data_IF_902547369137
#
_entry.id   IF_902547369137
#
_cell.length_a   1.000
_cell.length_b   1.000
_cell.length_c   1.000
_cell.angle_alpha   90.00
_cell.angle_beta   90.00
_cell.angle_gamma   90.00
#
_symmetry.space_group_name_H-M   'P 1'
#
loop_
_entity.id
_entity.type
_entity.pdbx_description
1 polymer ?
#
# COMPACT_ATOMS: atom_id res chain seq x y z
N UNK A 1 43.80 25.86 -26.91
CA UNK A 1 42.10 25.35 -27.53
C UNK A 1 40.92 25.22 -26.64
N UNK A 2 39.96 25.08 -26.42
CA UNK A 2 38.71 24.47 -26.29
C UNK A 2 38.89 23.17 -25.36
N UNK A 3 38.25 22.91 -24.16
CA UNK A 3 36.86 23.05 -23.55
C UNK A 3 36.64 22.42 -22.36
N UNK A 4 35.53 22.65 -21.36
CA UNK A 4 34.85 23.63 -21.16
C UNK A 4 34.04 23.02 -19.86
N UNK A 5 34.15 24.03 -18.98
CA UNK A 5 33.48 24.14 -17.50
C UNK A 5 32.11 23.64 -17.84
N UNK A 6 31.72 22.94 -16.39
CA UNK A 6 29.99 22.67 -16.00
C UNK A 6 29.70 20.99 -15.44
N UNK A 7 29.35 21.06 -14.32
CA UNK A 7 28.59 21.60 -13.91
C UNK A 7 27.95 21.41 -12.31
N UNK A 8 28.16 21.91 -11.28
CA UNK A 8 27.16 21.51 -10.43
C UNK A 8 25.92 20.10 -9.65
N UNK A 9 27.04 19.87 -8.58
CA UNK A 9 26.09 18.34 -8.36
C UNK A 9 24.64 18.81 -8.02
N UNK A 10 24.03 17.83 -8.11
CA UNK A 10 22.34 18.19 -8.42
C UNK A 10 21.95 17.74 -6.80
N UNK A 11 21.02 18.63 -6.13
CA UNK A 11 20.41 18.24 -5.07
C UNK A 11 19.78 16.61 -4.88
N UNK A 12 19.69 16.37 -3.56
CA UNK A 12 19.22 15.06 -3.54
C UNK A 12 17.88 15.16 -3.71
N UNK A 13 17.06 14.82 -4.27
CA UNK A 13 15.02 14.56 -4.07
C UNK A 13 15.13 13.00 -2.89
N UNK A 14 15.22 14.50 -2.03
CA UNK A 14 14.35 13.58 -0.51
C UNK A 14 13.08 13.73 -0.92
N UNK A 15 12.63 12.62 -0.79
CA UNK A 15 11.43 12.02 -1.17
C UNK A 15 10.56 11.78 0.48
N UNK A 16 10.35 13.03 0.68
CA UNK A 16 9.49 13.19 1.85
C UNK A 16 7.95 12.19 1.53
N UNK A 17 8.05 11.23 2.29
CA UNK A 17 6.10 10.69 2.49
C UNK A 17 5.74 11.33 3.95
N UNK A 18 5.42 12.58 3.68
CA UNK A 18 5.19 13.64 4.37
C UNK A 18 4.26 14.34 4.07
N UNK A 19 2.85 14.38 4.69
CA UNK A 19 1.38 15.23 5.00
C UNK A 19 1.27 14.87 2.72
N UNK A 20 -0.21 14.71 3.02
CA UNK A 20 -1.14 14.60 2.23
C UNK A 20 -1.69 15.62 1.07
N UNK A 21 -1.23 15.78 0.35
CA UNK A 21 -1.41 17.40 -0.51
C UNK A 21 -1.22 16.28 -1.84
N UNK A 22 -2.42 15.38 -2.24
CA UNK A 22 -2.16 15.56 -3.86
C UNK A 22 -2.67 16.71 -4.51
N UNK A 23 -1.41 17.24 -5.11
CA UNK A 23 -1.07 18.34 -6.04
C UNK A 23 -1.38 17.26 -7.08
N UNK A 24 -2.37 17.57 -8.04
CA UNK A 24 -2.62 17.58 -9.13
C UNK A 24 -2.28 18.42 -10.06
N UNK A 25 -0.99 18.26 -10.46
CA UNK A 25 -0.35 19.13 -11.69
C UNK A 25 -1.22 18.80 -12.91
N UNK A 26 -2.26 18.44 -13.32
CA UNK A 26 -2.91 18.54 -14.43
C UNK A 26 -2.46 19.62 -15.43
N UNK A 27 -1.44 19.78 -16.34
CA UNK A 27 -1.16 20.67 -17.71
C UNK A 27 -2.81 20.94 -18.13
N UNK A 28 -3.60 21.61 -18.40
CA UNK A 28 -4.80 21.97 -18.70
C UNK A 28 -4.44 22.30 -20.30
N UNK A 29 -4.66 21.34 -20.93
CA UNK A 29 -5.36 21.86 -22.93
C UNK A 29 -6.03 22.56 -22.78
N UNK A 30 -6.41 23.17 -24.29
CA UNK A 30 -7.54 23.76 -24.06
C UNK A 30 -8.85 23.26 -24.18
N UNK A 31 -9.18 22.19 -24.47
CA UNK A 31 -10.14 20.91 -24.26
C UNK A 31 -10.92 21.07 -22.95
N UNK A 32 -10.02 21.88 -21.40
CA UNK A 32 -10.46 21.95 -20.45
C UNK A 32 -11.67 22.89 -20.30
N UNK A 33 -11.26 23.88 -21.10
CA UNK A 33 -12.67 25.41 -20.70
C UNK A 33 -13.60 25.15 -21.83
N UNK A 34 -14.15 23.87 -22.63
CA UNK A 34 -14.92 24.01 -23.77
C UNK A 34 -16.45 24.05 -22.49
N UNK A 35 -17.10 24.54 -23.36
CA UNK A 35 -18.74 25.32 -22.55
C UNK A 35 -19.31 24.16 -22.77
N UNK A 36 -19.11 22.72 -22.97
CA UNK A 36 -19.47 21.69 -22.25
C UNK A 36 -18.52 21.04 -21.17
N UNK A 37 -17.54 21.73 -20.99
CA UNK A 37 -16.75 21.12 -20.26
C UNK A 37 -17.50 22.12 -18.16
N UNK A 38 -17.71 23.30 -18.52
CA UNK A 38 -17.93 24.54 -17.71
C UNK A 38 -19.11 23.91 -17.35
N UNK A 39 -20.39 23.55 -18.02
CA UNK A 39 -21.49 23.00 -17.74
C UNK A 39 -21.15 21.99 -17.01
N UNK A 40 -20.71 21.15 -17.27
CA UNK A 40 -20.59 19.96 -16.81
C UNK A 40 -20.11 19.68 -15.53
N UNK A 41 -18.99 20.78 -15.05
CA UNK A 41 -18.24 21.00 -13.68
C UNK A 41 -19.03 21.16 -12.62
N UNK A 42 -20.01 22.38 -13.47
CA UNK A 42 -21.48 23.09 -12.76
C UNK A 42 -22.13 21.60 -12.44
N UNK A 43 -22.74 21.14 -12.90
CA UNK A 43 -23.57 19.92 -12.99
C UNK A 43 -23.52 18.75 -11.70
N UNK A 44 -21.96 18.73 -12.06
CA UNK A 44 -21.37 17.96 -10.91
C UNK A 44 -21.82 18.54 -9.20
N UNK A 45 -20.59 19.69 -9.40
CA UNK A 45 -20.73 20.50 -8.22
C UNK A 45 -22.42 20.94 -7.58
N UNK A 46 -23.04 20.73 -8.51
CA UNK A 46 -24.31 21.24 -7.77
C UNK A 46 -24.88 19.86 -7.45
N UNK A 47 -25.01 18.68 -8.22
CA UNK A 47 -25.75 17.39 -7.96
C UNK A 47 -24.74 17.03 -6.31
N UNK A 48 -23.49 16.95 -6.33
CA UNK A 48 -22.77 16.52 -5.60
C UNK A 48 -22.90 17.14 -3.94
N UNK A 49 -23.15 18.72 -4.12
CA UNK A 49 -23.16 19.16 -3.03
C UNK A 49 -24.99 19.15 -2.68
N UNK A 50 -25.55 18.55 -3.11
CA UNK A 50 -26.93 17.81 -2.41
C UNK A 50 -27.07 17.18 -1.20
N UNK A 51 -25.99 16.40 -1.31
CA UNK A 51 -25.16 16.07 -0.05
C UNK A 51 -25.13 16.58 1.36
N UNK A 52 -25.78 16.64 2.21
CA UNK A 52 -25.51 17.33 3.66
C UNK A 52 -24.38 17.81 4.05
N UNK A 53 -23.71 16.30 3.80
CA UNK A 53 -22.21 15.60 4.18
C UNK A 53 -20.92 15.81 3.40
N UNK A 54 -21.61 16.55 2.28
CA UNK A 54 -20.60 17.03 1.23
C UNK A 54 -19.83 18.40 1.42
N UNK A 55 -18.78 18.59 2.34
CA UNK A 55 -18.19 19.83 2.23
C UNK A 55 -17.25 20.58 1.12
N UNK A 56 -17.22 20.14 0.34
CA UNK A 56 -16.28 20.36 -1.33
C UNK A 56 -16.46 19.43 -2.32
N UNK A 57 -16.32 19.93 -3.46
CA UNK A 57 -16.05 18.97 -4.62
C UNK A 57 -15.22 19.74 -5.89
N UNK A 58 -14.15 18.97 -5.68
CA UNK A 58 -13.30 19.37 -7.02
C UNK A 58 -13.43 18.30 -7.89
N UNK A 59 -13.30 19.22 -9.22
CA UNK A 59 -14.11 18.76 -10.52
C UNK A 59 -12.84 19.15 -11.75
N UNK A 60 -12.02 18.24 -12.11
CA UNK A 60 -10.92 18.73 -13.03
C UNK A 60 -11.06 17.89 -14.37
N UNK A 61 -10.85 18.04 -15.41
CA UNK A 61 -10.76 17.59 -16.69
C UNK A 61 -9.84 17.86 -17.61
N UNK A 62 -8.65 16.71 -17.68
CA UNK A 62 -8.27 16.40 -18.75
C UNK A 62 -8.49 16.20 -20.08
N UNK A 63 -8.25 16.70 -20.99
CA UNK A 63 -8.25 16.22 -22.42
C UNK A 63 -7.07 15.25 -22.77
N UNK A 64 -7.63 14.00 -23.87
CA UNK A 64 -6.77 12.86 -24.51
C UNK A 64 -6.72 13.23 -25.72
N UNK A 65 -6.11 12.62 -26.51
CA UNK A 65 -6.49 12.70 -28.39
C UNK A 65 -7.27 11.49 -28.67
N UNK A 66 -6.98 10.36 -27.92
CA UNK A 66 -7.27 9.17 -27.93
C UNK A 66 -8.59 8.40 -27.05
N UNK A 67 -8.54 8.86 -26.06
CA UNK A 67 -9.96 8.03 -25.07
C UNK A 67 -10.63 9.84 -24.82
N UNK A 68 -10.52 10.84 -25.42
CA UNK A 68 -11.34 12.49 -25.26
C UNK A 68 -11.35 12.91 -23.74
N UNK A 69 -12.30 13.37 -23.14
CA UNK A 69 -12.07 13.93 -21.95
C UNK A 69 -12.56 13.04 -21.07
N UNK A 70 -11.15 12.93 -19.71
CA UNK A 70 -11.04 12.35 -18.72
C UNK A 70 -11.22 13.16 -17.51
N UNK A 71 -12.16 12.67 -16.73
CA UNK A 71 -12.54 13.28 -15.48
C UNK A 71 -11.83 13.08 -14.47
N UNK A 72 -11.14 13.95 -13.72
CA UNK A 72 -10.86 13.64 -11.78
C UNK A 72 -11.87 14.23 -11.00
N UNK A 73 -12.53 13.61 -10.07
CA UNK A 73 -13.45 13.99 -9.09
C UNK A 73 -13.10 13.64 -8.34
N UNK A 74 -13.07 14.51 -6.74
CA UNK A 74 -12.53 14.39 -5.42
C UNK A 74 -13.79 15.07 -4.86
N UNK A 75 -14.42 14.17 -3.66
CA UNK A 75 -15.71 14.94 -3.23
C UNK A 75 -14.52 14.55 -1.73
N UNK A 76 -14.93 15.78 -1.15
CA UNK A 76 -14.37 15.97 0.21
C UNK A 76 -15.66 15.82 1.34
N UNK A 77 -15.88 15.02 2.23
CA UNK A 77 -16.66 14.89 2.75
C UNK A 77 -16.51 15.85 4.57
N UNK A 78 -16.99 15.68 5.61
CA UNK A 78 -17.18 16.47 6.52
C UNK A 78 -16.79 15.85 7.32
N UNK A 79 -15.69 15.96 8.59
CA UNK A 79 -15.27 15.22 9.30
C UNK A 79 -16.20 14.01 10.36
N UNK A 80 -15.66 13.33 10.47
CA UNK A 80 -16.45 11.82 11.27
C UNK A 80 -17.70 11.59 10.56
N UNK A 81 -18.38 11.66 9.15
CA UNK A 81 -19.23 11.70 8.59
C UNK A 81 -20.08 10.54 9.08
N UNK A 82 -21.85 10.75 9.14
CA UNK A 82 -22.49 9.24 10.21
C UNK A 82 -22.08 7.87 8.55
N UNK A 83 -22.40 7.13 9.48
CA UNK A 83 -22.19 5.74 8.32
C UNK A 83 -23.41 5.90 7.11
N UNK A 84 -24.54 6.28 7.38
CA UNK A 84 -25.85 6.18 6.39
C UNK A 84 -25.74 7.48 5.42
N UNK A 85 -24.86 8.53 5.70
CA UNK A 85 -24.69 9.54 5.10
C UNK A 85 -23.25 9.18 4.17
N UNK A 86 -22.14 8.96 5.07
CA UNK A 86 -21.13 8.47 4.11
C UNK A 86 -21.89 7.34 2.72
N UNK A 87 -22.81 6.50 3.22
CA UNK A 87 -22.88 5.27 2.48
C UNK A 87 -24.01 6.28 1.43
N UNK A 88 -24.83 6.75 1.36
CA UNK A 88 -25.40 7.51 0.60
C UNK A 88 -24.76 7.76 -0.27
N UNK A 89 -23.55 8.84 -0.23
CA UNK A 89 -22.93 9.55 -1.43
C UNK A 89 -21.94 8.49 -1.68
N UNK A 90 -21.70 7.49 -0.96
CA UNK A 90 -20.82 6.47 -2.14
C UNK A 90 -21.94 5.49 -3.42
N UNK A 91 -23.12 5.50 -2.94
CA UNK A 91 -23.77 4.82 -3.80
C UNK A 91 -24.82 5.35 -4.90
N UNK A 92 -24.08 6.82 -4.54
CA UNK A 92 -25.14 7.72 -5.70
C UNK A 92 -23.89 8.51 -6.42
N UNK A 93 -22.83 9.03 -6.29
CA UNK A 93 -22.34 10.13 -7.06
C UNK A 93 -21.54 9.47 -8.25
N UNK A 94 -20.97 8.47 -7.79
CA UNK A 94 -20.52 8.16 -9.87
C UNK A 94 -21.78 7.81 -10.52
N UNK A 95 -22.63 7.87 -10.27
CA UNK A 95 -24.34 7.54 -11.54
C UNK A 95 -24.05 9.17 -11.42
N UNK A 96 -24.21 9.92 -10.64
CA UNK A 96 -24.37 11.93 -11.06
C UNK A 96 -23.58 12.18 -11.69
N UNK A 97 -22.39 11.97 -11.58
CA UNK A 97 -21.11 12.34 -12.22
C UNK A 97 -21.36 11.91 -13.45
N UNK A 98 -21.73 10.40 -14.02
CA UNK A 98 -21.51 9.83 -15.14
C UNK A 98 -22.74 10.52 -15.69
N UNK A 99 -23.77 11.28 -15.17
CA UNK A 99 -25.09 11.78 -16.47
C UNK A 99 -24.52 12.95 -16.12
N UNK A 100 -23.62 13.68 -15.10
CA UNK A 100 -23.59 15.08 -15.41
C UNK A 100 -22.20 15.05 -16.99
N UNK A 101 -21.71 13.95 -17.43
CA UNK A 101 -20.19 14.40 -18.31
C UNK A 101 -20.73 13.59 -19.43
N UNK A 102 -21.25 12.34 -19.14
CA UNK A 102 -22.20 11.71 -20.46
C UNK A 102 -20.81 10.16 -20.30
N UNK A 103 -20.44 10.65 -21.95
CA UNK A 103 -19.45 9.15 -22.47
C UNK A 103 -18.10 9.83 -22.06
N UNK A 104 -17.84 10.03 -21.28
CA UNK A 104 -16.09 10.68 -20.66
C UNK A 104 -15.84 9.04 -19.22
N UNK A 105 -14.29 9.27 -19.81
CA UNK A 105 -13.65 8.62 -18.56
C UNK A 105 -13.56 9.19 -17.19
N UNK A 106 -14.07 8.54 -15.71
CA UNK A 106 -13.98 9.03 -15.06
C UNK A 106 -13.51 8.43 -13.62
N UNK A 107 -11.95 9.11 -13.24
CA UNK A 107 -12.06 8.94 -11.91
C UNK A 107 -12.00 9.51 -11.05
N UNK A 108 -13.49 8.53 -9.67
CA UNK A 108 -13.79 9.55 -8.78
C UNK A 108 -13.29 9.00 -7.37
N UNK A 109 -13.59 10.00 -6.34
CA UNK A 109 -13.17 9.23 -4.96
C UNK A 109 -13.52 10.02 -4.19
N UNK A 110 -13.93 9.52 -2.43
CA UNK A 110 -14.66 10.57 -2.05
C UNK A 110 -13.41 10.53 -0.58
N UNK A 111 -13.36 11.49 -0.03
CA UNK A 111 -12.04 11.53 1.08
C UNK A 111 -12.60 12.48 2.14
N UNK A 112 -12.40 12.01 3.82
CA UNK A 112 -12.50 12.50 4.51
C UNK A 112 -11.73 12.37 5.75
N UNK A 113 -11.79 12.53 7.16
CA UNK A 113 -11.55 12.00 8.70
C UNK A 113 -12.39 11.23 9.03
N UNK A 114 -11.40 10.07 9.53
CA UNK A 114 -12.36 9.13 10.15
C UNK A 114 -11.58 9.23 11.75
N UNK A 115 -12.30 9.58 12.68
CA UNK A 115 -11.57 9.64 14.05
C UNK A 115 -10.50 9.73 14.03
N UNK A 116 -10.02 10.64 13.45
CA UNK A 116 -8.11 11.62 13.17
C UNK A 116 -7.36 10.96 12.35
N UNK A 117 -8.11 9.56 11.34
CA UNK A 117 -7.10 9.29 10.41
C UNK A 117 -8.05 9.43 8.88
N UNK A 118 -6.68 9.79 8.55
CA UNK A 118 -7.50 10.40 6.95
C UNK A 118 -7.87 9.20 6.01
N UNK A 119 -9.16 9.31 5.63
CA UNK A 119 -9.69 8.47 4.30
C UNK A 119 -9.66 8.67 3.34
N UNK A 120 -9.43 8.19 2.28
CA UNK A 120 -9.93 8.24 0.85
C UNK A 120 -10.09 7.05 0.31
N UNK A 121 -11.25 6.84 -0.42
CA UNK A 121 -12.47 6.04 -1.02
C UNK A 121 -12.92 5.82 -2.52
N UNK A 122 -12.52 5.03 -2.97
CA UNK A 122 -12.27 4.86 -4.60
C UNK A 122 -13.90 4.49 -5.09
N UNK A 123 -14.05 4.88 -5.75
CA UNK A 123 -16.02 4.70 -6.12
C UNK A 123 -16.19 4.35 -7.73
N UNK A 124 -16.65 3.49 -7.72
CA UNK A 124 -16.83 3.06 -9.59
C UNK A 124 -18.23 2.90 -9.76
N UNK A 125 -18.83 2.06 -10.75
CA UNK A 125 -19.89 1.75 -10.95
C UNK A 125 -20.67 0.50 -10.46
N UNK A 126 -19.90 -0.08 -9.85
CA UNK A 126 -20.62 -1.09 -8.81
C UNK A 126 -20.57 -0.57 -7.51
N UNK A 127 -21.84 -1.18 -7.17
CA UNK A 127 -22.33 -0.59 -5.77
C UNK A 127 -20.89 -0.75 -4.65
N UNK A 128 -20.80 0.10 -3.40
CA UNK A 128 -20.08 0.31 -2.44
C UNK A 128 -20.31 -1.21 -1.37
N UNK A 129 -18.74 -2.09 -1.35
CA UNK A 129 -18.94 -2.78 -0.25
C UNK A 129 -19.19 -2.35 1.05
N UNK A 130 -20.47 -2.65 1.68
CA UNK A 130 -20.67 -1.75 2.59
C UNK A 130 -19.68 -2.94 3.85
N UNK A 131 -19.75 -4.19 3.94
CA UNK A 131 -19.09 -4.84 4.71
C UNK A 131 -17.24 -4.10 4.87
N UNK A 132 -17.08 -3.46 3.57
CA UNK A 132 -15.74 -2.62 3.46
C UNK A 132 -15.93 -1.62 4.42
N UNK A 133 -16.72 -0.74 4.30
CA UNK A 133 -16.84 0.90 4.65
C UNK A 133 -17.22 0.30 6.35
N UNK A 134 -17.82 -0.75 6.83
CA UNK A 134 -17.84 -0.92 8.18
C UNK A 134 -16.30 -1.42 8.98
N UNK A 135 -15.91 -2.00 8.36
CA UNK A 135 -14.32 -2.42 8.37
C UNK A 135 -13.65 -1.60 8.91
N UNK A 136 -13.52 -0.63 8.13
CA UNK A 136 -12.96 0.48 7.52
C UNK A 136 -13.39 1.51 8.62
N UNK A 137 -14.66 2.13 9.02
CA UNK A 137 -14.60 2.88 10.18
C UNK A 137 -14.43 1.71 11.86
N UNK A 138 -14.66 0.56 11.88
CA UNK A 138 -14.17 -0.25 12.76
C UNK A 138 -12.30 0.02 13.13
N UNK A 139 -11.93 -0.48 12.07
CA UNK A 139 -10.23 0.23 11.96
C UNK A 139 -9.86 1.52 12.51
N UNK A 140 -10.56 2.91 11.51
CA UNK A 140 -10.59 4.19 11.83
C UNK A 140 -9.88 4.71 13.69
N UNK A 141 -9.14 4.90 13.68
CA UNK A 141 -8.28 5.39 14.87
C UNK A 141 -6.68 6.35 14.88
N UNK A 142 -6.97 7.14 15.84
CA UNK A 142 -6.10 8.60 15.83
C UNK A 142 -4.55 8.09 15.71
N UNK A 143 -4.26 6.24 15.56
CA UNK A 143 -2.84 5.99 15.53
C UNK A 143 -2.81 5.78 13.94
N UNK A 144 -3.62 5.50 13.52
CA UNK A 144 -3.26 5.42 11.75
C UNK A 144 -3.63 6.68 11.07
N UNK A 145 -2.08 7.05 10.37
CA UNK A 145 -1.98 8.27 9.68
C UNK A 145 -3.28 8.27 8.21
N UNK A 146 -3.48 7.34 7.48
CA UNK A 146 -4.29 7.35 6.22
C UNK A 146 -4.98 6.08 6.39
N UNK A 147 -5.92 5.78 5.42
CA UNK A 147 -6.47 4.68 4.93
C UNK A 147 -7.38 5.04 3.38
N UNK A 148 -7.08 3.48 2.88
CA UNK A 148 -6.95 3.50 1.50
C UNK A 148 -8.83 2.37 1.76
N UNK A 149 -9.53 3.04 0.84
CA UNK A 149 -10.90 1.83 0.83
C UNK A 149 -11.25 1.66 -0.85
N UNK A 150 -12.17 0.69 -1.25
CA UNK A 150 -13.15 0.64 -2.24
C UNK A 150 -12.74 -0.62 -2.50
N UNK A 151 -13.72 -1.22 -3.36
CA UNK A 151 -14.44 -2.88 -3.79
C UNK A 151 -14.33 -3.68 -2.57
N UNK A 152 -12.75 -4.60 -3.03
CA UNK A 152 -13.07 -5.73 -1.40
C UNK A 152 -11.78 -5.87 -0.65
N UNK A 153 -11.02 -4.50 -0.66
CA UNK A 153 -9.68 -4.36 0.57
C UNK A 153 -9.47 -2.90 1.03
N UNK A 154 -8.89 -2.77 1.80
CA UNK A 154 -8.41 -1.89 2.87
C UNK A 154 -6.97 -1.74 2.60
N UNK A 155 -6.48 -0.39 2.41
CA UNK A 155 -5.24 0.09 2.84
C UNK A 155 -4.92 0.66 4.09
N UNK A 156 -4.54 0.41 5.08
CA UNK A 156 -4.12 1.74 6.14
C UNK A 156 -2.76 1.42 6.18
N UNK A 157 -2.17 2.79 5.96
CA UNK A 157 -0.80 3.26 6.65
C UNK A 157 -0.99 3.75 7.68
N UNK A 158 -0.25 3.51 9.17
CA UNK A 158 0.52 4.27 10.37
C UNK A 158 1.51 4.85 10.36
N UNK A 159 1.99 5.09 8.76
CA UNK A 159 3.23 5.94 9.21
C UNK A 159 4.42 5.45 10.07
N UNK A 160 4.99 6.25 10.36
CA UNK A 160 6.38 6.11 11.28
C UNK A 160 6.06 5.79 13.01
N UNK A 161 5.81 4.65 13.48
CA UNK A 161 5.61 4.79 14.19
C UNK A 161 7.32 4.16 15.91
N UNK A 162 6.88 4.51 16.82
CA UNK A 162 8.01 4.28 17.47
C UNK A 162 8.66 2.67 17.82
N UNK A 163 7.64 2.03 17.98
CA UNK A 163 7.89 0.37 18.64
C UNK A 163 6.38 -0.31 17.54
N UNK A 164 6.78 -2.00 17.45
CA UNK A 164 5.65 -2.26 17.15
C UNK A 164 4.44 -2.49 17.60
N UNK A 165 3.94 -2.65 16.17
CA UNK A 165 2.30 -1.75 16.87
C UNK A 165 1.63 -3.50 17.70
N UNK A 166 0.87 -3.35 18.51
CA UNK A 166 0.67 -4.34 19.20
C UNK A 166 -0.83 -5.38 18.56
N UNK A 167 -1.34 -4.37 17.55
CA UNK A 167 -2.58 -4.56 17.17
C UNK A 167 -2.12 -4.10 15.71
N UNK A 168 -1.22 -4.86 15.07
CA UNK A 168 -1.10 -5.30 13.49
C UNK A 168 -2.07 -6.12 12.94
N UNK A 169 -2.60 -5.50 11.69
CA UNK A 169 -4.05 -6.30 11.26
C UNK A 169 -3.39 -7.39 10.33
N UNK A 170 -3.81 -8.55 10.61
CA UNK A 170 -2.84 -10.01 9.97
C UNK A 170 -4.01 -10.73 9.87
N UNK A 171 -5.63 -10.69 9.54
CA UNK A 171 -6.44 -10.96 8.68
C UNK A 171 -7.41 -10.62 8.17
N UNK A 172 -8.10 -11.43 6.94
CA UNK A 172 -9.09 -10.54 6.28
C UNK A 172 -10.92 -10.32 7.55
N UNK A 173 -11.29 -9.56 7.24
CA UNK A 173 -12.67 -9.41 7.87
C UNK A 173 -13.83 -9.91 6.68
N UNK A 174 -14.84 -10.29 7.15
CA UNK A 174 -16.10 -10.55 6.04
C UNK A 174 -15.88 -10.59 4.48
N UNK A 175 -14.77 -11.14 4.06
CA UNK A 175 -14.53 -11.19 2.61
C UNK A 175 -13.97 -10.08 2.00
N UNK A 176 -12.93 -9.15 3.31
CA UNK A 176 -12.75 -7.60 2.73
C UNK A 176 -11.07 -8.06 3.31
N UNK A 177 -10.39 -7.92 2.35
CA UNK A 177 -8.75 -7.75 2.49
C UNK A 177 -8.43 -6.72 2.74
N UNK A 178 -7.14 -6.62 3.93
CA UNK A 178 -6.35 -5.37 4.21
C UNK A 178 -5.13 -5.38 4.23
N UNK A 179 -4.32 -4.45 3.80
CA UNK A 179 -3.31 -3.77 4.00
C UNK A 179 -3.12 -3.16 5.34
N UNK A 180 -1.98 -3.47 5.91
CA UNK A 180 -1.32 -2.64 7.15
C UNK A 180 -0.05 -2.61 6.88
N UNK A 181 0.53 -1.18 7.04
CA UNK A 181 1.50 -0.99 6.64
C UNK A 181 1.97 0.30 7.93
N UNK A 182 3.70 0.33 8.22
CA UNK A 182 4.20 1.49 8.96
C UNK A 182 5.47 0.96 8.78
N UNK A 183 6.31 2.49 9.30
CA UNK A 183 7.73 1.98 9.11
C UNK A 183 8.60 2.51 10.40
N UNK A 184 9.24 1.54 10.87
CA UNK A 184 9.99 1.38 12.28
C UNK A 184 11.29 1.07 12.25
N UNK A 185 12.08 2.50 12.78
CA UNK A 185 13.48 2.42 12.65
C UNK A 185 14.57 2.68 11.05
N UNK A 186 13.50 3.01 9.94
CA UNK A 186 13.94 3.33 9.16
C UNK A 186 13.74 1.54 8.05
N UNK A 187 12.89 0.59 8.62
CA UNK A 187 12.35 -0.84 7.94
C UNK A 187 11.10 -0.21 7.47
N UNK A 188 10.34 -0.66 6.42
CA UNK A 188 9.20 -0.52 6.16
C UNK A 188 8.70 -2.23 6.08
N UNK A 189 7.68 -1.70 7.43
CA UNK A 189 6.83 -3.36 7.27
C UNK A 189 5.36 -3.95 7.11
N UNK A 190 5.10 -4.43 5.88
CA UNK A 190 3.65 -4.56 5.38
C UNK A 190 2.86 -6.17 5.55
N UNK A 191 1.77 -5.88 5.41
CA UNK A 191 1.01 -7.24 6.21
C UNK A 191 -0.11 -7.12 4.75
N UNK A 192 -0.18 -7.84 3.85
CA UNK A 192 -1.09 -8.09 2.75
C UNK A 192 -2.00 -9.22 3.30
N UNK A 193 -3.16 -9.04 3.48
CA UNK A 193 -4.21 -9.86 4.28
C UNK A 193 -5.48 -10.19 2.81
N UNK A 194 -5.47 -11.13 2.13
CA UNK A 194 -6.50 -10.68 1.38
C UNK A 194 -7.29 -12.14 1.65
N UNK A 195 -6.97 -13.29 1.92
CA UNK A 195 -7.28 -14.27 1.87
C UNK A 195 -7.41 -15.09 3.60
N UNK A 196 -5.76 -15.04 3.38
CA UNK A 196 -5.09 -15.93 4.68
C UNK A 196 -4.93 -15.26 6.30
N UNK A 197 -5.13 -16.10 7.23
CA UNK A 197 -5.12 -15.62 8.37
C UNK A 197 -3.89 -15.73 8.58
N UNK A 198 -3.13 -14.74 8.80
CA UNK A 198 -1.32 -15.05 8.81
C UNK A 198 -1.21 -14.40 10.88
N UNK A 199 -2.50 -15.24 11.74
CA UNK A 199 -2.35 -14.47 12.88
C UNK A 199 -1.33 -15.50 13.57
N UNK A 200 -0.61 -16.45 13.65
CA UNK A 200 0.11 -17.28 13.43
C UNK A 200 1.22 -16.95 13.32
N UNK A 201 1.73 -16.13 12.36
CA UNK A 201 3.36 -15.95 11.90
C UNK A 201 3.89 -14.92 13.06
N UNK A 202 4.75 -15.68 13.35
CA UNK A 202 5.62 -14.33 14.65
C UNK A 202 6.09 -13.30 13.86
N UNK A 203 5.39 -12.37 13.22
CA UNK A 203 5.76 -11.24 12.72
C UNK A 203 6.86 -10.50 13.66
N UNK A 204 6.20 -10.18 14.86
CA UNK A 204 7.03 -9.31 16.00
C UNK A 204 8.41 -10.12 15.87
N UNK A 205 8.61 -10.91 15.98
CA UNK A 205 9.72 -11.68 16.10
C UNK A 205 10.61 -11.73 15.29
N UNK A 206 10.37 -11.74 14.42
CA UNK A 206 10.88 -11.83 12.38
C UNK A 206 11.44 -10.10 12.71
N UNK A 207 10.67 -9.30 12.91
CA UNK A 207 11.26 -7.86 12.93
C UNK A 207 12.09 -7.36 14.08
N UNK A 208 11.69 -7.82 15.21
CA UNK A 208 13.07 -8.26 16.36
C UNK A 208 14.44 -8.54 16.09
N UNK A 209 14.03 -9.34 15.58
CA UNK A 209 15.66 -10.43 14.83
C UNK A 209 16.39 -9.31 13.87
N UNK A 210 15.73 -8.33 13.17
CA UNK A 210 16.44 -7.78 12.37
C UNK A 210 17.45 -6.60 13.41
N UNK A 211 18.18 -6.83 13.07
CA UNK A 211 19.81 -5.98 13.68
C UNK A 211 19.45 -4.37 13.35
N UNK A 212 19.30 -3.48 14.18
CA UNK A 212 19.63 -1.86 13.73
C UNK A 212 20.77 -1.71 12.90
N UNK A 213 21.41 -2.35 12.36
CA UNK A 213 22.36 -2.16 11.44
C UNK A 213 22.11 -2.52 9.78
N UNK A 214 20.77 -3.14 10.09
CA UNK A 214 20.07 -3.64 8.82
C UNK A 214 18.94 -3.54 8.43
N UNK A 215 18.23 -2.13 9.35
CA UNK A 215 16.88 -1.75 9.26
C UNK A 215 17.01 -0.85 8.07
N UNK A 216 17.93 0.24 7.91
CA UNK A 216 17.94 1.12 7.10
C UNK A 216 17.37 0.30 6.07
N UNK A 217 16.31 0.90 5.06
CA UNK A 217 15.67 0.27 3.68
C UNK A 217 15.70 -0.88 3.61
N UNK A 218 15.49 -1.45 4.71
CA UNK A 218 14.71 -3.15 4.86
C UNK A 218 13.16 -2.75 4.61
N UNK A 219 12.57 -4.15 4.10
CA UNK A 219 11.78 -4.49 3.81
C UNK A 219 11.16 -5.60 4.35
N UNK A 220 9.98 -5.86 5.28
CA UNK A 220 9.43 -7.10 5.77
C UNK A 220 8.23 -6.97 5.26
N UNK A 221 7.66 -7.48 4.45
CA UNK A 221 6.52 -8.01 3.55
C UNK A 221 5.61 -9.44 4.06
N UNK A 222 4.13 -9.53 4.77
CA UNK A 222 3.44 -10.46 4.43
C UNK A 222 2.78 -10.80 4.00
N UNK A 223 2.43 -11.41 2.69
CA UNK A 223 1.18 -10.92 1.80
C UNK A 223 0.77 -13.18 1.15
N UNK A 224 -0.28 -13.10 0.88
CA UNK A 224 -0.83 -13.87 0.17
C UNK A 224 -1.50 -13.79 -1.25
N UNK A 225 -1.92 -12.18 -1.32
CA UNK A 225 -2.25 -11.35 -2.91
C UNK A 225 -1.20 -10.58 -3.69
N UNK A 226 0.10 -11.67 -3.97
CA UNK A 226 1.35 -11.74 -4.74
C UNK A 226 0.79 -11.81 -6.03
N UNK A 227 0.79 -10.60 -6.87
CA UNK A 227 0.68 -10.94 -8.63
C UNK A 227 1.59 -11.95 -8.97
N UNK A 228 2.58 -12.28 -8.52
CA UNK A 228 3.77 -13.66 -9.12
C UNK A 228 3.92 -14.57 -8.55
N UNK A 229 3.79 -15.00 -7.07
CA UNK A 229 2.99 -15.77 -6.67
C UNK A 229 1.77 -16.60 -6.07
N UNK A 230 1.43 -15.99 -5.73
CA UNK A 230 -0.30 -16.07 -5.60
C UNK A 230 -0.41 -16.81 -4.02
N UNK A 231 0.75 -16.93 -3.23
CA UNK A 231 0.91 -17.99 -2.18
C UNK A 231 1.16 -16.93 -0.71
N UNK A 232 0.81 -17.85 0.50
CA UNK A 232 1.32 -17.07 1.23
C UNK A 232 2.47 -17.04 1.66
N UNK A 233 3.26 -15.87 1.58
CA UNK A 233 4.52 -15.52 1.41
C UNK A 233 4.91 -14.90 2.54
N UNK A 234 6.31 -14.93 3.19
CA UNK A 234 7.25 -13.76 3.77
C UNK A 234 8.09 -13.58 3.14
N UNK A 235 8.39 -11.92 2.98
CA UNK A 235 9.56 -11.77 2.27
C UNK A 235 10.33 -10.90 3.59
N UNK A 236 11.01 -11.27 3.47
CA UNK A 236 12.76 -9.83 4.46
C UNK A 236 14.16 -10.10 3.85
N UNK A 237 13.84 -8.31 3.33
CA UNK A 237 14.51 -7.85 2.31
C UNK A 237 15.48 -6.78 3.17
N UNK A 238 16.65 -7.64 3.60
CA UNK A 238 17.66 -6.73 4.36
C UNK A 238 19.11 -7.25 4.84
N UNK A 239 18.94 -8.29 4.34
CA UNK A 239 20.66 -8.59 5.29
C UNK A 239 21.93 -8.62 4.30
N UNK A 240 22.14 -7.10 4.33
CA UNK A 240 23.50 -7.28 3.43
C UNK A 240 22.92 -6.47 2.19
N UNK A 241 23.77 -5.68 1.57
CA UNK A 241 23.99 -4.95 0.05
C UNK A 241 24.03 -5.94 -0.71
N UNK A 242 23.69 -5.95 -1.68
CA UNK A 242 23.97 -6.94 -3.14
C UNK A 242 25.53 -6.85 -3.18
N UNK A 243 26.06 -5.62 -3.04
CA UNK A 243 27.50 -6.07 -3.76
C UNK A 243 28.34 -6.78 -2.36
N UNK A 244 27.92 -6.93 -1.11
CA UNK A 244 28.67 -7.97 -0.15
C UNK A 244 28.24 -9.24 -0.13
N UNK A 245 26.98 -9.64 -0.71
CA UNK A 245 26.15 -11.13 -0.92
C UNK A 245 25.42 -10.53 0.76
N UNK A 246 24.90 -12.17 0.84
CA UNK A 246 23.61 -12.31 1.51
C UNK A 246 24.04 -12.63 3.31
N UNK A 247 23.91 -11.99 4.18
CA UNK A 247 24.24 -12.56 5.50
C UNK A 247 23.57 -13.52 5.80
N UNK A 248 24.09 -14.51 5.71
CA UNK A 248 23.87 -15.92 6.07
C UNK A 248 23.30 -16.36 7.46
N UNK A 249 24.03 -15.55 8.56
CA UNK A 249 23.89 -15.45 9.62
C UNK A 249 22.47 -14.93 10.04
N UNK A 250 22.06 -13.65 9.76
CA UNK A 250 21.23 -13.11 9.83
C UNK A 250 19.77 -13.65 9.25
N UNK A 251 20.00 -14.09 7.92
CA UNK A 251 19.03 -14.53 7.50
C UNK A 251 18.49 -16.21 8.01
N UNK A 252 19.09 -17.15 8.26
CA UNK A 252 19.29 -18.46 9.00
C UNK A 252 18.30 -18.21 10.63
N UNK A 253 18.19 -16.87 11.36
CA UNK A 253 17.57 -16.13 12.57
C UNK A 253 16.08 -16.22 11.89
N UNK A 254 15.71 -15.45 11.26
CA UNK A 254 14.17 -15.19 10.13
C UNK A 254 13.79 -16.72 9.71
N UNK A 255 14.41 -17.57 9.39
CA UNK A 255 14.24 -19.08 8.90
C UNK A 255 13.97 -19.93 10.10
N UNK A 256 14.71 -19.81 11.10
CA UNK A 256 14.24 -20.19 12.70
C UNK A 256 13.39 -19.68 13.22
N UNK A 257 12.63 -18.81 13.35
CA UNK A 257 11.70 -17.78 13.94
C UNK A 257 10.39 -18.79 13.29
N UNK A 258 10.44 -18.74 11.74
CA UNK A 258 9.34 -18.91 11.18
C UNK A 258 8.95 -20.56 10.83
N UNK A 259 10.32 -21.52 11.15
CA UNK A 259 9.98 -22.93 11.08
C UNK A 259 8.61 -23.72 11.88
N UNK A 260 8.00 -24.50 11.32
CA UNK A 260 6.92 -25.07 11.65
C UNK A 260 5.25 -23.86 11.42
N UNK A 261 5.70 -23.17 10.76
CA UNK A 261 4.79 -22.24 10.39
C UNK A 261 3.46 -22.84 9.38
N UNK A 262 2.44 -23.10 9.95
CA UNK A 262 1.17 -23.37 9.02
C UNK A 262 0.66 -22.39 7.80
N UNK A 263 0.61 -21.52 8.21
CA UNK A 263 0.03 -20.45 7.39
C UNK A 263 0.91 -20.36 6.49
N UNK A 264 2.15 -20.05 6.02
CA UNK A 264 3.26 -19.85 5.51
C UNK A 264 3.77 -20.96 4.26
N UNK A 265 3.77 -20.63 2.69
CA UNK A 265 3.84 -21.56 1.57
C UNK A 265 5.60 -20.67 0.99
N UNK A 266 5.61 -19.60 1.69
CA UNK A 266 7.08 -19.04 1.15
C UNK A 266 7.89 -18.59 1.66
N UNK A 267 8.73 -18.69 2.06
CA UNK A 267 9.83 -17.38 2.91
C UNK A 267 10.87 -17.22 1.71
N UNK A 268 11.23 -15.46 1.64
CA UNK A 268 12.35 -15.19 0.87
C UNK A 268 12.94 -14.11 1.89
N UNK A 269 14.44 -14.65 1.85
CA UNK A 269 15.42 -13.60 2.69
C UNK A 269 16.23 -13.32 1.63
N UNK A 270 16.55 -12.33 1.94
CA UNK A 270 17.84 -11.21 0.91
C UNK A 270 18.09 -9.65 1.71
N UNK A 271 18.92 -9.52 0.55
CA UNK A 271 19.78 -8.03 1.05
C UNK A 271 18.75 -6.97 0.86
N UNK A 272 18.92 -6.09 0.94
CA UNK A 272 18.04 -4.65 0.90
C UNK A 272 18.43 -4.25 -1.04
N UNK A 273 16.92 -4.00 -1.42
CA UNK A 273 17.28 -3.79 -2.79
C UNK A 273 18.35 -2.75 -3.73
N UNK A 274 18.93 -3.25 -4.63
CA UNK A 274 19.82 -2.21 -5.18
C UNK A 274 19.01 -1.39 -5.85
N UNK A 275 19.55 -0.09 -5.81
CA UNK A 275 18.44 0.75 -6.45
C UNK A 275 19.14 0.83 -7.84
N UNK A 276 20.21 0.96 -7.90
CA UNK A 276 20.74 0.70 -9.36
C UNK A 276 20.10 -0.16 -10.57
N UNK A 277 19.97 -1.63 -9.88
CA UNK A 277 19.44 -2.87 -10.61
C UNK A 277 18.19 -3.03 -10.66
N UNK A 278 17.86 -2.64 -9.08
CA UNK A 278 16.31 -3.62 -8.99
C UNK A 278 16.25 -4.64 -8.55
N UNK A 279 17.23 -4.72 -8.59
CA UNK A 279 17.03 -6.22 -7.73
C UNK A 279 17.49 -6.44 -6.53
N UNK A 280 17.70 -7.77 -5.99
CA UNK A 280 17.62 -8.28 -4.69
C UNK A 280 18.77 -9.21 -4.93
N UNK A 281 19.68 -9.83 -4.06
CA UNK A 281 20.29 -11.58 -3.67
C UNK A 281 19.81 -12.18 -2.63
N UNK A 282 18.98 -12.79 -2.73
CA UNK A 282 18.43 -13.72 -2.28
C UNK A 282 18.22 -15.29 -1.96
N UNK A 283 17.43 -15.96 -0.61
CA UNK A 283 17.22 -17.35 -1.14
C UNK A 283 15.58 -17.26 -1.27
N UNK A 284 14.73 -18.15 -1.87
CA UNK A 284 13.79 -18.46 -1.61
C UNK A 284 13.93 -19.69 -1.24
N UNK A 285 13.24 -20.07 0.36
CA UNK A 285 12.20 -21.22 0.22
C UNK A 285 11.05 -21.52 0.06
N UNK A 286 10.56 -22.65 -0.59
CA UNK A 286 9.12 -23.24 -0.45
C UNK A 286 9.10 -23.79 1.02
N UNK A 287 7.28 -23.75 1.42
CA UNK A 287 7.43 -24.30 2.92
C UNK A 287 5.74 -25.30 2.00
N UNK A 288 5.98 -26.49 2.54
CA UNK A 288 5.31 -27.31 2.95
C UNK A 288 4.62 -27.61 4.19
N UNK A 289 3.37 -27.45 4.82
CA UNK A 289 3.33 -28.27 6.59
C UNK A 289 4.26 -27.14 7.21
N UNK A 290 4.93 -26.52 7.20
CA UNK A 290 5.77 -25.99 7.73
C UNK A 290 7.46 -26.09 7.42
N UNK A 291 7.31 -27.02 7.20
CA UNK A 291 9.08 -27.67 6.55
C UNK A 291 9.28 -26.87 5.33
N UNK A 292 10.46 -26.08 5.56
CA UNK A 292 11.24 -25.36 4.49
C UNK A 292 11.62 -26.75 3.40
N UNK A 293 11.77 -26.49 1.59
CA UNK A 293 12.74 -27.36 1.00
C UNK A 293 14.06 -27.04 0.95
N UNK A 294 14.97 -27.09 -0.67
CA UNK A 294 16.71 -26.68 -0.37
C UNK A 294 16.83 -25.32 -0.35
N UNK A 295 15.60 -24.33 -0.68
CA UNK A 295 15.61 -22.96 -1.27
C UNK A 295 16.37 -23.20 -2.66
N UNK A 296 16.16 -21.96 -3.36
CA UNK A 296 16.54 -21.18 -4.48
C UNK A 296 17.44 -20.44 -4.34
N UNK A 297 18.47 -19.87 -4.98
CA UNK A 297 19.31 -21.11 -5.32
C UNK A 297 19.67 -22.32 -4.32
N UNK A 298 19.84 -23.26 -4.76
CA UNK A 298 20.07 -24.70 -3.73
C UNK A 298 21.22 -24.06 -3.21
N UNK A 299 22.39 -23.85 -3.69
CA UNK A 299 23.74 -23.75 -2.71
C UNK A 299 23.71 -22.51 -2.02
N UNK A 300 22.99 -21.03 -1.84
CA UNK A 300 22.97 -20.32 -0.89
C UNK A 300 22.31 -20.73 -0.17
N UNK A 301 20.80 -21.45 -0.36
CA UNK A 301 19.46 -22.00 0.51
C UNK A 301 20.15 -23.34 1.57
N UNK A 302 21.44 -23.94 1.10
CA UNK A 302 22.32 -25.21 1.89
C UNK A 302 23.12 -24.62 2.70
N UNK A 303 23.44 -23.06 2.49
CA UNK A 303 24.35 -22.70 3.60
C UNK A 303 23.52 -21.53 4.47
N UNK A 304 22.13 -20.96 4.35
CA UNK A 304 21.35 -20.85 5.13
C UNK A 304 20.83 -21.72 6.05
N UNK A 305 20.57 -22.72 5.77
CA UNK A 305 19.88 -24.02 6.47
C UNK A 305 20.65 -24.71 7.33
N UNK A 306 22.10 -24.74 6.68
CA UNK A 306 23.46 -24.98 7.83
C UNK A 306 23.14 -24.13 9.01
N UNK A 307 23.83 -22.90 8.25
CA UNK A 307 23.46 -21.71 10.05
C UNK A 307 21.76 -21.57 10.47
N UNK A 308 20.72 -22.25 10.01
CA UNK A 308 19.81 -22.08 10.90
C UNK A 308 19.90 -23.40 11.87
N UNK A 309 20.62 -24.45 11.86
CA UNK A 309 20.71 -26.06 11.96
C UNK A 309 22.02 -25.66 13.59
N UNK A 310 22.61 -25.04 13.14
CA UNK A 310 24.16 -24.59 14.24
C UNK A 310 23.57 -23.55 14.86
N UNK A 311 22.37 -22.65 14.84
CA UNK A 311 22.62 -21.64 15.84
C UNK A 311 20.80 -22.24 16.53
N UNK A 312 20.42 -23.79 16.55
CA UNK A 312 19.54 -24.15 16.80
C UNK A 312 19.93 -25.81 17.94
N UNK A 313 21.28 -25.51 17.86
CA UNK A 313 21.77 -26.51 18.26
C UNK A 313 22.74 -26.25 19.54
#
# INVERSE_FOLDING_TARGET
MMGLVGGKGLPRRTILVGAGVLALLAMSGCGSLTPGNIQARRRIKQSLKSFDVVKSVNAEVEYNFEIGDSWTVLIVLNDDPGREETLAVLKDAYRLVKEAVGRSYVRLSASWKQNGASVSWSLSENEPNEAALDYLRDLAKPSMKSMDGGGRHISVNRGEVKKFPDDVIMMPRSGVGVDDSFDLGGMTVKVNADTTDFSSVPLREVVDAIDSKYRKEARVELTDDHHVYEKPTLEVSAFGAVSDGLDVAAAAKVLNIVSGNQALQSLYVSTVSDQSSGGTEGVRFQMDAGAFDAGYPPEEGAKVRAAARESAS
#
